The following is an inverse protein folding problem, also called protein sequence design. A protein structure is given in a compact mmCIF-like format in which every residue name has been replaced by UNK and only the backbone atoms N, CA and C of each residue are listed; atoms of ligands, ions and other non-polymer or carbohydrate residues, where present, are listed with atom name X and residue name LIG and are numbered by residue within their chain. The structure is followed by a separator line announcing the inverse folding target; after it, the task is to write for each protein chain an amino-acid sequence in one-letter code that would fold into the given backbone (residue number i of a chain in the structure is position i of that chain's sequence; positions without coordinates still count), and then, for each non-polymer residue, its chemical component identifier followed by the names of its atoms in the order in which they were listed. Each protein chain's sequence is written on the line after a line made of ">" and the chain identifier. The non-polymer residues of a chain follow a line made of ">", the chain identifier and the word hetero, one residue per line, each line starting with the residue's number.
data_IF_017859255698
#
_entry.id   IF_017859255698
#
_cell.length_a   1.000
_cell.length_b   1.000
_cell.length_c   1.000
_cell.angle_alpha   90.00
_cell.angle_beta   90.00
_cell.angle_gamma   90.00
#
_symmetry.space_group_name_H-M   'P 1'
#
loop_
_entity.id
_entity.type
_entity.pdbx_description
1 polymer ?
#
# COMPACT_ATOMS: atom_id res chain seq x y z
N UNK A 1 14.02 -22.34 -12.09
CA UNK A 1 14.68 -21.38 -10.82
C UNK A 1 13.90 -22.32 -9.91
N UNK A 2 15.02 -21.98 -9.17
CA UNK A 2 14.74 -22.61 -7.62
C UNK A 2 13.56 -21.78 -7.24
N UNK A 3 12.64 -21.95 -6.35
CA UNK A 3 11.41 -21.39 -5.65
C UNK A 3 12.09 -21.50 -4.48
N UNK A 4 12.67 -19.66 -3.87
CA UNK A 4 13.09 -19.69 -2.52
C UNK A 4 11.83 -19.79 -1.97
N UNK A 5 12.07 -20.76 -0.69
CA UNK A 5 10.89 -21.72 0.00
C UNK A 5 9.94 -20.03 0.91
N UNK A 6 10.67 -19.65 0.95
CA UNK A 6 10.13 -18.12 2.02
C UNK A 6 9.33 -17.63 1.18
N UNK A 7 9.30 -17.55 -0.33
CA UNK A 7 8.23 -16.85 -1.41
C UNK A 7 7.35 -17.24 -1.96
N UNK A 8 5.63 -17.01 -1.35
CA UNK A 8 4.90 -17.24 -2.36
C UNK A 8 5.12 -17.43 -3.76
N UNK A 9 4.62 -18.85 -4.18
CA UNK A 9 5.00 -18.64 -5.59
C UNK A 9 3.69 -18.01 -6.46
N UNK A 10 3.12 -17.01 -6.53
CA UNK A 10 2.15 -16.05 -7.34
C UNK A 10 2.60 -14.99 -6.83
N UNK A 11 3.79 -14.58 -6.37
CA UNK A 11 4.63 -13.58 -6.43
C UNK A 11 6.24 -13.17 -6.58
N UNK A 12 5.68 -11.80 -7.34
CA UNK A 12 6.44 -11.07 -8.17
C UNK A 12 8.24 -11.16 -8.21
N UNK A 13 8.80 -11.75 -8.17
CA UNK A 13 10.63 -11.81 -7.89
C UNK A 13 11.08 -10.30 -8.16
N UNK A 14 10.83 -9.84 -9.28
CA UNK A 14 10.86 -8.62 -9.97
C UNK A 14 10.23 -7.19 -9.07
N UNK A 15 9.42 -7.31 -8.35
CA UNK A 15 8.22 -6.79 -7.28
C UNK A 15 9.60 -6.37 -6.16
N UNK A 16 9.59 -7.66 -5.33
CA UNK A 16 10.64 -7.65 -4.24
C UNK A 16 11.68 -6.96 -4.68
N UNK A 17 12.49 -7.49 -5.75
CA UNK A 17 13.31 -6.65 -6.09
C UNK A 17 13.37 -5.48 -6.28
N UNK A 18 12.52 -4.74 -6.53
CA UNK A 18 12.07 -3.37 -6.82
C UNK A 18 12.11 -2.88 -5.50
N UNK A 19 11.36 -3.83 -4.41
CA UNK A 19 10.98 -3.35 -3.21
C UNK A 19 12.47 -3.66 -2.14
N UNK A 20 13.63 -3.37 -2.16
CA UNK A 20 14.65 -4.45 -1.84
C UNK A 20 14.53 -4.84 -1.14
N UNK A 21 13.52 -6.15 -1.16
CA UNK A 21 12.73 -6.84 0.05
C UNK A 21 14.26 -8.53 -0.61
N UNK A 22 14.22 -8.19 -1.94
CA UNK A 22 15.56 -9.44 -2.20
C UNK A 22 16.80 -8.07 -2.64
N UNK A 23 17.78 -9.09 -3.09
CA UNK A 23 19.15 -8.68 -3.68
C UNK A 23 19.04 -8.70 -4.92
N UNK A 24 19.71 -7.49 -5.19
CA UNK A 24 19.47 -7.01 -7.23
C UNK A 24 19.70 -8.47 -8.21
N UNK A 25 20.15 -9.42 -7.60
CA UNK A 25 20.44 -10.75 -8.00
C UNK A 25 19.00 -11.84 -7.28
N UNK A 26 17.80 -11.50 -6.43
CA UNK A 26 16.66 -12.34 -6.97
C UNK A 26 17.46 -13.31 -5.41
N UNK A 27 18.57 -12.90 -4.56
CA UNK A 27 18.70 -13.71 -3.68
C UNK A 27 18.11 -13.29 -2.12
N UNK A 28 18.16 -13.82 -1.29
CA UNK A 28 17.78 -14.11 0.42
C UNK A 28 18.86 -14.18 0.91
N UNK A 29 19.10 -12.87 1.86
CA UNK A 29 19.89 -12.71 2.84
C UNK A 29 19.67 -12.67 4.43
N UNK A 30 20.06 -12.43 5.07
CA UNK A 30 19.44 -12.31 6.70
C UNK A 30 18.55 -11.29 6.51
N UNK A 31 18.72 -10.00 5.99
CA UNK A 31 17.87 -9.02 5.65
C UNK A 31 16.74 -9.02 4.99
N UNK A 32 16.88 -9.67 3.80
CA UNK A 32 15.50 -10.45 3.13
C UNK A 32 14.74 -11.02 4.26
N UNK A 33 15.07 -12.01 4.86
CA UNK A 33 14.15 -12.76 5.85
C UNK A 33 13.26 -11.71 6.32
N UNK A 34 14.29 -10.96 7.39
CA UNK A 34 13.41 -10.14 8.75
C UNK A 34 12.13 -8.91 7.53
N UNK A 35 12.94 -8.54 6.67
CA UNK A 35 11.70 -7.88 5.33
C UNK A 35 10.53 -8.74 4.68
N UNK A 36 11.18 -9.95 4.40
CA UNK A 36 9.55 -10.60 4.05
C UNK A 36 8.97 -11.47 5.17
N UNK A 37 9.38 -11.52 5.84
CA UNK A 37 8.52 -11.82 7.50
C UNK A 37 7.69 -10.75 7.95
N UNK A 38 7.78 -9.35 8.05
CA UNK A 38 7.65 -8.00 8.36
C UNK A 38 6.36 -7.75 7.45
N UNK A 39 6.89 -7.97 6.38
CA UNK A 39 6.02 -8.01 5.11
C UNK A 39 4.73 -8.66 5.40
N UNK A 40 5.05 -9.99 5.29
CA UNK A 40 4.18 -11.43 5.14
C UNK A 40 2.99 -10.74 6.35
N UNK A 41 3.76 -10.70 7.54
CA UNK A 41 2.99 -10.61 9.12
C UNK A 41 1.90 -9.44 8.52
N UNK A 42 2.08 -7.95 7.90
CA UNK A 42 1.50 -7.03 7.70
C UNK A 42 -0.07 -7.85 6.88
N UNK A 43 0.40 -8.81 5.43
CA UNK A 43 -0.38 -9.32 4.59
C UNK A 43 -1.04 -9.56 5.75
N UNK A 44 -0.90 -10.98 6.11
CA UNK A 44 -1.44 -11.29 6.81
C UNK A 44 -2.51 -11.00 7.83
N UNK A 45 -2.48 -10.05 8.50
CA UNK A 45 -3.23 -9.13 8.85
C UNK A 45 -4.69 -8.01 8.22
N UNK A 46 -3.89 -8.30 7.26
CA UNK A 46 -4.91 -7.55 6.17
C UNK A 46 -6.01 -8.09 4.77
N UNK A 47 -5.04 -9.49 4.60
CA UNK A 47 -6.06 -10.19 3.68
C UNK A 47 -7.30 -10.56 4.00
N UNK A 48 -7.10 -10.95 5.74
CA UNK A 48 -9.01 -11.21 5.49
C UNK A 48 -9.75 -10.75 5.77
N UNK A 49 -9.83 -9.21 5.53
CA UNK A 49 -10.27 -7.78 5.97
C UNK A 49 -10.67 -7.39 3.85
N UNK A 50 -9.50 -7.55 3.25
CA UNK A 50 -9.95 -7.83 1.54
C UNK A 50 -10.85 -8.68 1.19
N UNK A 51 -10.81 -9.96 2.03
CA UNK A 51 -11.43 -11.19 1.41
C UNK A 51 -12.46 -11.62 1.58
N UNK A 52 -13.08 -10.51 3.00
CA UNK A 52 -14.36 -10.43 3.34
C UNK A 52 -15.08 -9.20 2.67
N UNK A 53 -14.15 -8.34 2.44
CA UNK A 53 -14.92 -7.44 1.11
C UNK A 53 -15.17 -7.96 -0.01
N UNK A 54 -14.39 -8.73 -0.74
CA UNK A 54 -14.51 -9.49 -1.92
C UNK A 54 -15.54 -10.25 -2.03
N UNK A 55 -15.91 -11.27 -0.65
CA UNK A 55 -17.16 -12.42 -0.29
C UNK A 55 -18.61 -11.35 -0.76
N UNK A 56 -18.61 -10.37 0.02
CA UNK A 56 -19.64 -9.22 0.33
C UNK A 56 -19.82 -9.03 -1.32
N UNK A 57 -19.10 -8.41 -2.24
CA UNK A 57 -18.97 -7.64 -3.24
C UNK A 57 -17.78 -7.96 -4.18
N UNK A 58 -17.94 -7.62 -5.46
CA UNK A 58 -17.14 -8.38 -6.47
C UNK A 58 -15.82 -7.13 -6.36
N UNK A 59 -16.41 -6.04 -6.22
CA UNK A 59 -15.61 -4.59 -6.41
C UNK A 59 -14.70 -4.51 -5.08
N UNK A 60 -13.32 -4.17 -5.20
CA UNK A 60 -12.77 -3.50 -4.10
C UNK A 60 -12.07 -2.77 -4.39
N UNK A 61 -12.40 -1.37 -3.59
CA UNK A 61 -11.64 0.17 -3.61
C UNK A 61 -10.12 0.06 -2.11
N UNK A 62 -9.07 0.49 -2.12
CA UNK A 62 -7.98 0.31 -1.68
C UNK A 62 -7.18 1.74 -1.80
N UNK A 63 -7.59 2.41 -0.82
CA UNK A 63 -6.72 3.46 -0.61
C UNK A 63 -5.75 3.76 0.74
N UNK A 64 -3.97 3.77 0.01
CA UNK A 64 -2.93 3.84 0.48
C UNK A 64 -2.60 5.54 0.59
N UNK A 65 -2.20 5.90 1.73
CA UNK A 65 -2.05 7.79 2.22
C UNK A 65 -0.79 7.18 2.79
N UNK A 66 -0.01 8.01 2.33
CA UNK A 66 1.65 8.04 2.76
C UNK A 66 2.60 7.12 1.86
N UNK A 67 1.82 6.80 0.83
CA UNK A 67 2.11 5.38 -0.05
C UNK A 67 3.89 5.07 -0.07
N UNK A 68 4.31 6.48 -0.43
CA UNK A 68 5.78 6.35 -0.40
C UNK A 68 5.95 5.08 -1.61
N UNK A 69 6.76 4.56 -1.39
CA UNK A 69 7.60 3.69 -2.79
C UNK A 69 6.38 2.87 -2.83
N UNK A 70 5.23 3.18 -2.08
CA UNK A 70 3.77 1.95 -2.01
C UNK A 70 4.15 0.55 -2.09
N UNK A 71 5.37 0.24 -1.18
CA UNK A 71 5.69 -1.13 -0.74
C UNK A 71 4.13 -1.89 -0.19
N UNK A 72 3.29 -1.22 1.03
CA UNK A 72 2.10 -2.23 1.14
C UNK A 72 1.11 -2.20 0.29
N UNK A 73 0.81 -1.27 -0.65
CA UNK A 73 -0.20 -1.47 -1.76
C UNK A 73 0.20 -1.99 -3.11
N UNK A 74 1.20 -2.36 -3.78
CA UNK A 74 2.26 -2.83 -4.60
C UNK A 74 1.98 -4.60 -3.95
N UNK A 75 2.75 -4.84 -2.57
CA UNK A 75 2.53 -6.29 -1.88
C UNK A 75 0.74 -6.87 -1.95
N UNK A 76 -0.12 -5.93 -1.43
CA UNK A 76 -1.68 -6.56 -1.29
C UNK A 76 -1.72 -6.82 -2.84
N UNK A 77 -1.76 -5.73 -3.86
CA UNK A 77 -1.91 -6.25 -5.08
C UNK A 77 -1.28 -7.25 -5.66
N UNK A 78 -0.23 -7.49 -5.64
CA UNK A 78 0.97 -8.68 -6.14
C UNK A 78 0.14 -10.20 -5.56
N UNK A 79 -0.02 -9.96 -4.22
CA UNK A 79 -0.34 -11.27 -3.64
C UNK A 79 -2.14 -12.16 -3.52
N UNK A 80 -2.68 -10.85 -3.60
CA UNK A 80 -4.04 -11.01 -3.63
C UNK A 80 -5.00 -10.42 -5.02
N UNK A 81 -5.04 -8.91 -4.45
CA UNK A 81 -6.09 -8.24 -5.90
C UNK A 81 -5.71 -8.35 -7.52
N UNK A 82 -4.69 -8.80 -7.95
CA UNK A 82 -4.34 -9.07 -9.38
C UNK A 82 -5.25 -9.97 -9.78
N UNK A 83 -5.56 -10.89 -9.02
CA UNK A 83 -6.76 -11.70 -9.66
C UNK A 83 -8.17 -11.16 -9.32
N UNK A 84 -8.66 -10.55 -9.28
CA UNK A 84 -9.43 -9.62 -9.44
C UNK A 84 -9.93 -8.38 -10.06
N UNK A 85 -10.45 -8.59 -11.04
CA UNK A 85 -10.00 -7.76 -11.86
C UNK A 85 -10.72 -6.55 -11.81
N UNK A 86 -11.80 -6.31 -10.69
CA UNK A 86 -12.94 -5.61 -10.57
C UNK A 86 -12.39 -4.26 -8.82
N UNK A 87 -10.68 -5.12 -8.46
CA UNK A 87 -10.15 -4.49 -7.61
C UNK A 87 -9.11 -3.37 -7.50
N UNK A 88 -9.03 -2.19 -7.27
CA UNK A 88 -8.10 -1.26 -7.73
C UNK A 88 -7.61 -0.89 -6.60
N UNK A 89 -6.03 -0.39 -6.19
CA UNK A 89 -5.37 0.31 -5.50
C UNK A 89 -5.30 1.51 -6.05
N UNK A 90 -5.78 2.60 -5.06
CA UNK A 90 -4.74 4.30 -5.00
C UNK A 90 -3.79 4.16 -4.25
N UNK A 91 -2.42 5.21 -4.76
CA UNK A 91 -1.29 4.89 -3.69
C UNK A 91 -1.83 6.88 -3.32
N UNK A 92 -1.73 7.10 -2.92
CA UNK A 92 -1.45 8.82 -2.77
C UNK A 92 -0.10 9.19 -2.01
N UNK A 93 0.54 10.18 -2.92
CA UNK A 93 2.06 10.71 -2.11
C UNK A 93 2.28 12.11 -2.56
N UNK A 94 2.80 12.61 -2.04
CA UNK A 94 2.61 14.10 -2.03
C UNK A 94 3.94 14.62 -2.98
N UNK A 95 4.83 13.46 -2.98
CA UNK A 95 5.92 13.83 -3.61
C UNK A 95 6.18 13.19 -5.20
N UNK A 96 5.68 13.77 -6.25
CA UNK A 96 5.37 13.35 -7.37
C UNK A 96 6.97 12.66 -8.05
N UNK A 97 7.86 12.42 -7.87
CA UNK A 97 8.87 11.60 -8.10
C UNK A 97 8.65 9.91 -7.36
N UNK A 98 8.19 9.85 -6.44
CA UNK A 98 8.16 8.80 -6.18
C UNK A 98 6.84 8.39 -6.56
N UNK A 99 5.26 9.01 -6.92
CA UNK A 99 4.38 8.86 -8.06
C UNK A 99 4.98 8.25 -9.33
N UNK A 100 5.72 9.22 -9.69
CA UNK A 100 6.49 8.58 -11.42
C UNK A 100 6.78 7.25 -10.76
N UNK A 101 7.96 7.23 -10.17
CA UNK A 101 8.51 6.03 -9.96
C UNK A 101 7.73 4.84 -9.43
N UNK A 102 6.88 4.56 -8.95
CA UNK A 102 5.32 3.67 -8.65
C UNK A 102 5.06 3.19 -10.00
N UNK A 103 4.18 4.38 -10.84
CA UNK A 103 3.86 4.50 -12.12
C UNK A 103 4.74 3.51 -13.13
N UNK A 104 5.46 3.51 -12.95
CA UNK A 104 7.13 2.92 -14.18
C UNK A 104 6.80 1.75 -13.77
N UNK A 105 7.04 1.18 -11.53
CA UNK A 105 7.41 0.33 -11.66
C UNK A 105 5.73 -0.93 -11.99
N UNK A 106 4.38 -0.28 -11.60
CA UNK A 106 3.43 -0.80 -12.36
C UNK A 106 3.50 -1.11 -13.17
N UNK A 107 3.79 -0.44 -14.09
CA UNK A 107 3.66 0.05 -15.85
C UNK A 107 4.83 -1.32 -16.09
N UNK A 108 5.90 -1.52 -15.46
CA UNK A 108 6.86 -2.83 -15.73
C UNK A 108 6.55 -3.77 -14.97
N UNK A 109 5.70 -4.60 -13.98
CA UNK A 109 5.13 -5.28 -13.47
C UNK A 109 3.67 -5.62 -14.04
N UNK A 110 2.91 -4.73 -15.04
CA UNK A 110 1.75 -5.24 -15.84
C UNK A 110 0.66 -4.95 -14.42
N UNK A 111 0.88 -4.14 -13.89
CA UNK A 111 -0.10 -3.91 -12.68
C UNK A 111 -0.93 -2.54 -12.88
N UNK A 112 -1.17 -1.86 -13.77
CA UNK A 112 -1.57 -0.42 -14.71
C UNK A 112 -2.79 -0.30 -14.44
N UNK A 113 -3.25 -1.84 -14.47
CA UNK A 113 -5.06 -1.83 -14.88
C UNK A 113 -5.39 -1.41 -13.30
N UNK A 114 -5.04 -2.44 -12.46
CA UNK A 114 -5.20 -2.54 -10.89
C UNK A 114 -4.99 -1.48 -10.19
N UNK A 115 -4.14 -0.78 -10.89
CA UNK A 115 -3.34 0.37 -9.19
C UNK A 115 -3.05 1.73 -10.16
N UNK A 116 -3.48 2.90 -9.02
CA UNK A 116 -3.36 4.29 -9.92
C UNK A 116 -2.42 4.75 -8.58
N UNK A 117 -1.35 5.81 -9.04
CA UNK A 117 -0.81 6.94 -8.22
C UNK A 117 -1.10 7.75 -8.30
N UNK A 118 -1.05 9.03 -7.14
CA UNK A 118 -1.49 10.31 -7.24
C UNK A 118 -0.68 11.04 -6.49
N UNK A 119 0.05 11.60 -6.98
CA UNK A 119 0.69 12.98 -6.65
C UNK A 119 -0.23 13.98 -5.64
N UNK A 120 -0.31 14.08 -4.83
CA UNK A 120 -1.55 14.65 -3.77
C UNK A 120 -1.10 14.47 -2.30
N UNK A 121 -1.49 15.54 -1.40
CA UNK A 121 -1.52 15.12 -0.23
C UNK A 121 -2.93 14.53 0.25
N UNK A 122 -3.26 14.13 1.73
CA UNK A 122 -4.69 13.14 2.45
C UNK A 122 -5.76 13.93 2.12
N UNK A 123 -5.20 15.43 2.18
CA UNK A 123 -6.51 16.31 2.12
C UNK A 123 -7.02 16.96 0.96
N UNK A 124 -5.77 16.72 -0.16
CA UNK A 124 -6.72 16.95 -1.47
C UNK A 124 -6.88 15.73 -1.38
N UNK A 125 -6.89 14.68 -1.46
CA UNK A 125 -7.61 13.65 -1.80
C UNK A 125 -8.76 13.89 -1.22
N UNK A 126 -9.30 14.22 -0.28
CA UNK A 126 -10.86 14.57 0.33
C UNK A 126 -11.66 15.21 -1.30
N UNK A 127 -11.35 16.26 -1.87
CA UNK A 127 -11.89 16.32 -2.69
C UNK A 127 -11.95 15.97 -3.98
N UNK A 128 -10.91 15.23 -4.25
CA UNK A 128 -10.93 14.38 -5.54
C UNK A 128 -11.59 13.91 -6.11
N UNK A 129 -12.20 13.95 -7.58
CA UNK A 129 -13.08 13.40 -8.40
C UNK A 129 -11.98 11.96 -9.07
N UNK A 130 -10.77 12.13 -8.85
CA UNK A 130 -9.98 10.90 -9.18
C UNK A 130 -9.91 9.97 -8.53
N UNK A 131 -10.15 9.87 -7.20
CA UNK A 131 -10.38 8.60 -6.30
C UNK A 131 -12.49 8.55 -6.41
N UNK A 132 -12.73 7.13 -6.10
CA UNK A 132 -14.19 6.33 -6.37
C UNK A 132 -14.88 7.77 -4.98
N UNK A 133 -16.38 7.51 -4.75
CA UNK A 133 -16.81 7.96 -3.58
C UNK A 133 -17.21 7.64 -2.61
N UNK A 134 -16.86 5.95 -2.46
CA UNK A 134 -16.72 5.41 -1.70
C UNK A 134 -15.20 4.42 -1.73
N UNK A 135 -14.90 4.04 -0.82
CA UNK A 135 -13.59 3.28 -0.43
C UNK A 135 -14.27 1.93 0.17
N UNK A 136 -13.39 1.06 0.35
CA UNK A 136 -13.62 -0.38 1.20
C UNK A 136 -12.40 -0.12 2.33
N UNK A 137 -11.18 -0.15 1.99
CA UNK A 137 -9.99 -0.11 2.65
C UNK A 137 -9.31 1.03 2.62
N UNK A 138 -9.08 1.69 3.76
CA UNK A 138 -8.09 2.68 3.73
C UNK A 138 -6.55 2.39 4.70
N UNK A 139 -5.79 2.64 4.36
CA UNK A 139 -4.39 2.21 4.73
C UNK A 139 -3.27 3.47 4.88
N UNK A 140 -2.79 3.81 6.47
CA UNK A 140 -2.22 4.42 6.69
C UNK A 140 -0.46 4.52 7.34
N UNK A 141 0.12 4.21 6.88
CA UNK A 141 0.92 3.16 7.37
C UNK A 141 2.62 4.62 7.94
N UNK A 142 2.65 5.16 7.32
CA UNK A 142 3.72 6.43 6.99
C UNK A 142 2.94 7.68 7.17
N UNK A 143 1.89 7.83 7.34
CA UNK A 143 1.25 9.25 7.24
C UNK A 143 1.75 10.20 8.67
N UNK A 144 3.03 10.64 8.11
CA UNK A 144 3.47 11.30 10.40
C UNK A 144 2.40 12.57 10.08
N UNK A 145 2.53 13.06 11.41
CA UNK A 145 2.64 14.43 11.94
C UNK A 145 0.55 14.26 12.04
N UNK A 146 -0.08 15.28 11.57
CA UNK A 146 -1.47 15.11 11.14
C UNK A 146 -1.86 14.05 10.03
N UNK A 147 -1.25 13.86 9.56
CA UNK A 147 -1.98 13.05 7.77
C UNK A 147 -2.26 11.81 8.16
N UNK A 148 -2.09 11.19 9.53
CA UNK A 148 -2.79 10.01 10.10
C UNK A 148 -4.29 10.39 10.35
N UNK A 149 -4.43 11.37 10.77
CA UNK A 149 -5.98 11.91 11.16
C UNK A 149 -6.66 12.48 10.25
N UNK A 150 -5.97 12.72 9.13
CA UNK A 150 -6.53 12.97 7.88
C UNK A 150 -6.90 11.73 7.04
N UNK A 151 -6.10 10.98 7.21
CA UNK A 151 -6.55 9.68 6.56
C UNK A 151 -8.16 8.87 7.08
N UNK A 152 -7.98 9.18 8.63
CA UNK A 152 -9.32 8.67 9.51
C UNK A 152 -10.41 9.55 8.85
N UNK A 153 -9.98 10.86 8.72
CA UNK A 153 -11.24 11.78 8.54
C UNK A 153 -11.75 11.09 6.98
N UNK A 154 -10.26 11.01 5.69
CA UNK A 154 -10.80 10.36 4.97
C UNK A 154 -11.78 9.30 4.46
N UNK A 155 -10.97 8.30 5.33
CA UNK A 155 -11.92 6.98 5.65
C UNK A 155 -13.25 6.89 6.25
N UNK A 156 -13.40 8.02 6.76
CA UNK A 156 -14.45 8.03 7.36
C UNK A 156 -15.83 8.77 6.58
N UNK A 157 -15.39 9.79 5.93
CA UNK A 157 -16.04 10.43 4.52
C UNK A 157 -16.53 9.66 3.50
N UNK A 158 -15.08 8.38 3.07
CA UNK A 158 -15.47 7.66 2.06
C UNK A 158 -16.13 6.62 2.53
N UNK A 159 -16.71 6.12 3.80
CA UNK A 159 -17.31 5.02 4.48
C UNK A 159 -16.56 4.40 4.26
N UNK A 160 -15.28 3.63 4.76
CA UNK A 160 -14.58 3.11 4.66
C UNK A 160 -14.86 1.73 5.47
N UNK A 161 -14.97 0.78 4.98
CA UNK A 161 -15.46 -0.46 5.66
C UNK A 161 -14.38 -0.83 7.14
N UNK A 162 -13.17 -0.61 6.40
CA UNK A 162 -11.87 -0.88 7.32
C UNK A 162 -10.70 0.09 7.10
N UNK A 163 -10.09 0.28 7.87
CA UNK A 163 -9.27 1.31 8.51
C UNK A 163 -7.71 0.42 9.55
N UNK A 164 -6.65 0.69 8.52
CA UNK A 164 -5.55 -0.11 8.89
C UNK A 164 -4.23 0.88 8.86
N UNK A 165 -3.87 1.38 10.40
CA UNK A 165 -3.48 2.70 10.53
C UNK A 165 -2.30 1.96 10.99
N UNK A 166 -0.71 2.68 11.10
CA UNK A 166 0.16 2.17 12.22
C UNK A 166 0.64 3.83 12.11
N UNK A 167 0.03 4.50 13.50
CA UNK A 167 0.56 5.80 13.63
C UNK A 167 1.95 5.83 14.29
N UNK A 168 2.88 6.19 13.69
CA UNK A 168 4.11 6.15 13.58
C UNK A 168 5.07 7.18 14.59
N UNK A 169 4.67 8.35 14.01
CA UNK A 169 4.89 10.15 14.14
C UNK A 169 4.85 10.31 15.71
N UNK A 170 6.15 10.27 16.73
CA UNK A 170 6.37 10.94 17.46
C UNK A 170 6.85 12.61 17.09
N UNK A 171 7.11 12.77 16.26
CA UNK A 171 7.97 13.71 15.58
C UNK A 171 7.58 15.08 15.46
N UNK A 172 6.15 15.41 15.71
CA UNK A 172 5.36 16.19 16.30
C UNK A 172 5.93 16.38 17.69
N UNK A 173 5.08 15.62 18.02
CA UNK A 173 5.35 15.93 19.69
C UNK A 173 6.85 15.93 20.11
N UNK A 174 7.78 15.32 19.61
CA UNK A 174 9.06 15.83 19.74
C UNK A 174 9.16 16.99 19.30
N UNK A 175 8.62 17.77 18.51
CA UNK A 175 9.03 19.23 17.76
C UNK A 175 8.51 19.88 19.03
N UNK A 176 7.62 19.28 19.85
CA UNK A 176 6.83 20.37 20.94
C UNK A 176 7.86 20.20 22.24
N UNK A 177 8.50 19.43 22.03
CA UNK A 177 9.22 18.89 23.18
C UNK A 177 11.09 19.34 23.22
N UNK A 178 11.50 19.87 22.16
CA UNK A 178 12.53 20.14 21.57
C UNK A 178 12.41 21.52 22.07
N UNK A 179 12.49 21.90 23.86
CA UNK A 179 12.29 23.52 24.18
C UNK A 179 14.35 23.61 24.41
#
# INVERSE_FOLDING_TARGET
>A
MSLIPEIKEQQSVELLKALHILTRDGKINQDSRRKLKQVYHLYNFIEPLMLKVLEEQKQLVLVDHGAGKSYLGFILYDLLLKNHPEAHVYGIEFREQLVKSSEALAQKLGFSDGMSFKAMSVEEAMSSTDIPAKVDITTALHACDTATDDAIRFALERQSKYIVLVPCCQAEVAAHLRK
#
